data_IF_707936042017
#
_entry.id   IF_707936042017
#
_cell.length_a   1.000
_cell.length_b   1.000
_cell.length_c   1.000
_cell.angle_alpha   90.00
_cell.angle_beta   90.00
_cell.angle_gamma   90.00
#
_symmetry.space_group_name_H-M   'P 1'
#
loop_
_entity.id
_entity.type
_entity.pdbx_description
1 polymer ?
#
# COMPACT_ATOMS: atom_id res chain seq x y z
N UNK A 1 -6.28 -7.60 10.60
CA UNK A 1 -4.96 -6.49 11.28
C UNK A 1 -4.46 -6.15 9.77
N UNK A 2 -4.13 -7.32 8.63
CA UNK A 2 -4.08 -7.25 7.26
C UNK A 2 -4.18 -5.94 6.90
N UNK A 3 -5.75 -5.48 6.84
CA UNK A 3 -5.65 -4.07 5.88
C UNK A 3 -5.08 -2.74 6.33
N UNK A 4 -4.81 -2.75 7.75
CA UNK A 4 -4.30 -1.39 7.89
C UNK A 4 -2.85 -1.71 7.61
N UNK A 5 -1.77 -2.74 7.97
CA UNK A 5 -0.78 -2.43 7.38
C UNK A 5 -0.75 -2.39 5.40
N UNK A 6 -1.35 -3.01 4.84
CA UNK A 6 -1.94 -2.82 3.48
C UNK A 6 -1.81 -1.41 3.48
N UNK A 7 -2.67 -0.94 3.98
CA UNK A 7 -2.86 1.01 3.34
C UNK A 7 -1.22 1.48 3.86
N UNK A 8 -0.86 0.88 5.03
CA UNK A 8 0.36 1.68 5.27
C UNK A 8 1.51 1.44 4.07
N UNK A 9 1.91 -0.36 3.72
CA UNK A 9 3.06 -0.21 2.78
C UNK A 9 1.89 0.71 1.54
N UNK A 10 1.03 0.75 1.09
CA UNK A 10 0.83 1.47 0.01
C UNK A 10 0.78 2.99 0.03
N UNK A 11 0.76 3.88 1.45
CA UNK A 11 1.39 4.84 1.34
C UNK A 11 3.16 5.26 1.49
N UNK A 12 3.47 3.61 2.00
CA UNK A 12 4.96 4.01 2.01
C UNK A 12 5.39 4.03 0.49
N UNK A 13 4.90 3.23 -0.45
CA UNK A 13 5.18 2.87 -1.74
C UNK A 13 4.93 4.47 -2.78
N UNK A 14 3.67 5.05 -2.58
CA UNK A 14 3.36 6.13 -3.27
C UNK A 14 4.06 7.24 -2.77
N UNK A 15 4.41 7.70 -1.93
CA UNK A 15 5.56 8.66 -0.95
C UNK A 15 7.00 8.48 -1.35
N UNK A 16 7.77 7.02 -1.40
CA UNK A 16 8.63 7.05 -2.07
C UNK A 16 8.68 7.32 -3.49
N UNK A 17 8.27 6.82 -4.33
CA UNK A 17 7.80 7.19 -5.16
C UNK A 17 7.87 8.86 -5.71
N UNK A 18 7.29 9.47 -4.88
CA UNK A 18 6.93 10.83 -5.46
C UNK A 18 8.50 11.40 -4.77
N UNK A 19 9.15 10.86 -3.95
CA UNK A 19 10.59 11.47 -3.32
C UNK A 19 11.54 11.02 -4.31
N UNK A 20 11.13 10.24 -4.78
CA UNK A 20 12.88 9.03 -5.59
C UNK A 20 12.48 10.61 -6.89
N UNK A 21 11.07 10.90 -7.58
CA UNK A 21 11.16 11.74 -9.21
C UNK A 21 11.63 12.85 -8.57
N UNK A 22 11.27 13.85 -7.05
CA UNK A 22 11.30 15.00 -6.75
C UNK A 22 12.73 15.01 -6.03
N UNK A 23 13.59 14.16 -5.43
CA UNK A 23 15.10 14.33 -5.22
C UNK A 23 15.89 14.44 -5.86
N UNK A 24 15.31 13.76 -7.12
CA UNK A 24 16.11 13.38 -8.47
C UNK A 24 16.09 14.81 -9.22
N UNK A 25 14.88 15.65 -9.38
CA UNK A 25 14.99 16.88 -10.04
C UNK A 25 15.57 17.82 -9.24
N UNK A 26 15.42 17.54 -7.77
CA UNK A 26 16.32 18.63 -6.69
C UNK A 26 17.75 18.43 -7.39
N UNK A 27 18.08 17.31 -6.94
CA UNK A 27 19.86 17.23 -7.68
C UNK A 27 20.20 17.97 -8.85
N UNK A 28 19.08 17.67 -9.61
CA UNK A 28 19.57 18.19 -10.90
C UNK A 28 19.81 19.53 -10.69
N UNK A 29 18.78 20.35 -10.27
CA UNK A 29 18.67 21.29 -10.27
C UNK A 29 19.86 22.13 -9.41
N UNK A 30 20.27 21.75 -8.07
CA UNK A 30 21.19 22.07 -7.43
C UNK A 30 21.98 21.99 -8.83
N UNK A 31 22.65 20.70 -9.11
CA UNK A 31 23.92 20.90 -10.09
C UNK A 31 23.91 22.25 -10.97
N UNK A 32 22.66 22.53 -11.78
CA UNK A 32 22.39 23.66 -12.55
C UNK A 32 22.69 24.73 -11.76
N UNK A 33 21.96 24.51 -10.44
CA UNK A 33 22.77 26.48 -9.96
C UNK A 33 24.06 26.78 -9.48
N UNK A 34 24.73 25.52 -9.04
CA UNK A 34 25.85 25.59 -8.09
C UNK A 34 26.77 26.28 -9.46
N UNK A 35 26.69 25.35 -10.58
CA UNK A 35 27.17 25.79 -11.76
C UNK A 35 26.98 27.23 -12.78
N UNK A 36 25.66 27.47 -12.24
CA UNK A 36 25.50 29.26 -12.58
C UNK A 36 25.95 30.04 -11.38
N UNK A 37 26.01 29.86 -10.35
CA UNK A 37 27.25 30.56 -8.87
C UNK A 37 28.56 30.59 -9.89
N UNK A 38 29.16 29.34 -10.01
CA UNK A 38 30.63 28.92 -10.04
C UNK A 38 31.04 30.19 -11.58
N UNK A 39 30.18 29.90 -12.07
CA UNK A 39 30.47 30.86 -13.68
C UNK A 39 30.37 32.55 -13.11
N UNK A 40 29.65 32.71 -12.36
CA UNK A 40 30.08 34.08 -11.72
C UNK A 40 30.52 34.67 -10.73
N UNK A 41 31.71 33.52 -10.80
CA UNK A 41 33.23 33.85 -10.25
C UNK A 41 32.59 33.66 -8.64
N UNK A 42 31.41 33.37 -8.14
CA UNK A 42 30.76 33.28 -6.46
C UNK A 42 30.97 31.82 -6.18
N UNK A 43 31.36 31.08 -4.71
CA UNK A 43 31.33 29.55 -4.23
C UNK A 43 30.04 29.55 -3.37
N UNK A 44 29.21 28.34 -3.58
CA UNK A 44 28.29 28.00 -2.61
C UNK A 44 27.78 26.34 -2.30
N UNK A 45 28.02 26.82 -0.74
CA UNK A 45 27.87 24.88 -0.61
C UNK A 45 26.67 24.62 -0.91
N UNK A 46 26.91 23.26 -1.25
CA UNK A 46 25.82 22.19 -1.94
C UNK A 46 24.77 22.49 -1.34
N UNK A 47 24.74 22.21 0.25
CA UNK A 47 23.43 22.01 0.71
C UNK A 47 23.11 23.25 0.80
N UNK A 48 23.71 24.67 1.00
CA UNK A 48 22.81 25.96 0.80
C UNK A 48 22.32 25.80 -0.20
N UNK A 49 22.52 25.51 -1.28
CA UNK A 49 21.72 25.90 -2.78
C UNK A 49 20.91 24.78 -2.52
N UNK A 50 20.93 23.05 -2.21
CA UNK A 50 19.80 22.19 -1.94
C UNK A 50 18.73 23.12 -0.94
N UNK A 51 19.07 23.85 0.42
CA UNK A 51 17.93 24.44 1.13
C UNK A 51 17.76 25.00 0.42
N UNK A 52 18.11 25.99 -0.15
CA UNK A 52 17.10 27.42 -1.21
C UNK A 52 16.57 26.60 -1.60
N UNK A 53 16.47 25.65 -2.67
CA UNK A 53 15.42 25.11 -3.41
C UNK A 53 14.24 24.27 -2.98
N UNK A 54 14.67 23.33 -2.06
CA UNK A 54 13.43 23.24 -0.91
C UNK A 54 12.20 24.37 -0.73
N UNK A 55 13.46 25.64 0.06
CA UNK A 55 12.29 26.79 0.11
C UNK A 55 11.75 27.68 -0.87
N UNK A 56 11.80 27.32 -2.10
CA UNK A 56 11.37 28.22 -3.23
C UNK A 56 10.97 27.01 -3.83
N UNK A 57 11.25 26.21 -5.24
CA UNK A 57 10.45 25.24 -6.20
C UNK A 57 10.28 23.91 -5.38
N UNK A 58 10.65 23.44 -4.31
CA UNK A 58 10.34 21.91 -3.45
C UNK A 58 10.07 21.69 -2.93
N UNK A 59 8.88 22.74 -2.38
CA UNK A 59 8.48 22.97 -1.18
C UNK A 59 7.83 21.87 -0.24
N UNK A 60 7.09 20.94 -1.14
CA UNK A 60 6.50 19.88 -1.30
C UNK A 60 7.32 18.88 -0.20
N UNK A 61 8.67 18.85 -0.47
CA UNK A 61 9.61 17.71 -0.13
C UNK A 61 9.70 17.21 1.60
N UNK A 62 9.89 18.66 2.04
CA UNK A 62 9.66 18.60 3.69
C UNK A 62 8.10 17.89 4.01
N UNK A 63 7.06 18.45 3.71
CA UNK A 63 6.25 17.67 4.25
C UNK A 63 5.51 15.94 3.85
N UNK A 64 6.39 15.80 2.41
CA UNK A 64 6.13 14.44 2.22
C UNK A 64 7.37 13.22 3.18
N UNK A 65 8.30 13.84 3.37
CA UNK A 65 9.32 13.36 4.77
C UNK A 65 8.41 13.25 5.56
N UNK A 66 7.95 14.16 6.23
CA UNK A 66 7.24 14.26 7.37
C UNK A 66 6.14 13.05 7.04
N UNK A 67 5.59 12.60 6.39
CA UNK A 67 4.29 12.00 6.28
C UNK A 67 5.34 10.39 6.09
N UNK A 68 6.36 10.40 5.40
CA UNK A 68 6.96 8.79 5.31
C UNK A 68 7.64 8.62 6.68
N UNK A 69 8.30 9.52 7.77
CA UNK A 69 8.87 9.19 8.44
C UNK A 69 7.76 8.63 9.66
N UNK A 70 6.41 9.34 9.54
CA UNK A 70 5.36 8.79 10.25
C UNK A 70 4.81 7.75 9.70
N UNK A 71 4.80 7.47 8.93
CA UNK A 71 4.72 6.04 8.67
C UNK A 71 5.33 4.84 8.80
N UNK A 72 6.39 4.97 8.66
CA UNK A 72 8.06 4.21 8.83
C UNK A 72 8.26 3.83 10.38
N UNK A 73 7.17 4.91 11.59
CA UNK A 73 7.88 4.65 13.09
C UNK A 73 6.69 3.36 12.96
N UNK A 74 5.48 3.49 12.41
CA UNK A 74 4.18 2.46 13.11
C UNK A 74 4.27 0.93 12.09
N UNK A 75 5.61 0.57 11.18
CA UNK A 75 5.83 -0.40 10.78
C UNK A 75 7.12 -0.92 10.98
N UNK A 76 7.83 -0.22 11.79
CA UNK A 76 9.04 -0.59 11.84
C UNK A 76 8.96 -1.85 12.88
N UNK A 77 7.99 -2.26 14.35
CA UNK A 77 8.10 -3.45 14.25
C UNK A 77 7.55 -4.66 13.44
N UNK A 78 7.71 -4.31 12.09
CA UNK A 78 6.64 -5.65 11.46
C UNK A 78 7.86 -5.59 10.21
N UNK A 79 8.69 -4.74 9.43
CA UNK A 79 9.42 -4.52 8.57
C UNK A 79 11.05 -4.71 9.06
N UNK A 80 11.23 -6.30 8.28
CA UNK A 80 12.51 -6.43 8.86
C UNK A 80 13.97 -5.72 8.20
N UNK A 81 13.80 -5.11 7.16
CA UNK A 81 14.97 -4.71 6.67
C UNK A 81 15.50 -2.94 7.47
N UNK A 82 16.81 -3.20 7.21
CA UNK A 82 17.18 -1.76 8.06
C UNK A 82 17.10 -0.66 7.49
N UNK A 83 16.25 0.28 8.08
CA UNK A 83 15.42 1.34 7.81
C UNK A 83 16.04 2.83 8.72
N UNK A 84 17.09 2.33 8.91
CA UNK A 84 18.26 3.29 9.74
C UNK A 84 18.80 3.96 8.50
N UNK A 85 19.51 4.12 7.77
CA UNK A 85 20.28 4.94 6.75
C UNK A 85 19.18 5.38 5.99
N UNK A 86 17.41 5.43 5.86
CA UNK A 86 16.75 5.72 4.93
C UNK A 86 16.00 6.63 6.13
N UNK A 87 16.11 6.52 7.23
CA UNK A 87 15.77 7.09 8.15
C UNK A 87 16.35 8.59 8.72
N UNK A 88 17.56 8.13 9.07
CA UNK A 88 18.76 9.07 8.78
C UNK A 88 18.57 10.60 7.85
N UNK A 89 18.77 9.76 6.72
CA UNK A 89 18.62 11.08 5.39
C UNK A 89 17.36 11.61 5.77
N UNK A 90 16.37 10.78 6.34
CA UNK A 90 15.30 12.17 6.05
C UNK A 90 14.94 12.74 7.51
N UNK A 91 15.87 12.54 8.32
CA UNK A 91 16.17 13.21 9.25
C UNK A 91 17.09 14.36 9.39
N UNK A 92 17.62 14.59 8.25
CA UNK A 92 18.91 15.11 8.04
C UNK A 92 18.32 16.43 6.63
N UNK A 93 17.67 16.38 5.93
CA UNK A 93 16.40 16.80 5.28
C UNK A 93 15.30 17.80 5.67
N UNK A 94 15.07 17.32 7.14
CA UNK A 94 14.31 17.86 7.91
C UNK A 94 14.95 19.05 8.56
N UNK A 95 16.33 18.97 8.87
CA UNK A 95 17.17 20.13 9.90
C UNK A 95 17.89 20.51 8.88
N UNK A 96 17.61 22.22 8.75
CA UNK A 96 18.04 22.64 7.90
C UNK A 96 20.00 23.60 8.14
N UNK A 97 20.28 23.05 9.24
CA UNK A 97 21.39 23.23 10.06
C UNK A 97 22.31 21.61 9.31
N UNK A 98 21.78 20.50 9.65
CA UNK A 98 22.54 19.53 8.92
C UNK A 98 22.39 19.36 7.66
N UNK A 99 21.42 19.79 6.88
CA UNK A 99 21.51 19.83 5.40
C UNK A 99 22.42 20.97 4.62
N UNK A 100 22.63 21.97 5.21
CA UNK A 100 23.69 22.82 5.00
C UNK A 100 25.26 22.41 5.24
N UNK A 101 25.22 21.51 6.11
CA UNK A 101 26.49 20.91 6.75
C UNK A 101 27.15 19.36 6.19
N UNK A 102 26.33 18.64 5.87
CA UNK A 102 26.12 16.97 5.52
C UNK A 102 25.57 16.92 4.09
N UNK A 103 24.71 17.67 3.57
CA UNK A 103 24.07 16.78 2.03
C UNK A 103 25.28 17.80 1.09
N UNK A 104 25.99 16.36 0.42
CA UNK A 104 26.22 17.35 -0.59
C UNK A 104 25.88 16.16 -2.19
N UNK A 105 26.58 16.28 -3.57
CA UNK A 105 26.05 15.64 -4.23
C UNK A 105 26.07 13.68 -4.24
N UNK A 106 27.29 13.29 -2.98
CA UNK A 106 27.25 11.92 -3.16
C UNK A 106 26.12 11.35 -1.51
N UNK A 107 25.79 12.47 -1.15
CA UNK A 107 25.08 12.75 0.28
C UNK A 107 23.29 12.34 -0.43
N UNK A 108 23.37 12.98 -1.28
CA UNK A 108 22.21 13.06 -2.31
C UNK A 108 21.67 11.63 -2.90
N UNK A 109 22.86 11.54 -3.85
CA UNK A 109 22.81 9.83 -4.34
C UNK A 109 22.34 9.01 -3.59
N UNK A 110 23.21 8.90 -1.91
CA UNK A 110 22.90 7.66 -1.48
C UNK A 110 21.54 7.83 -1.01
N UNK A 111 20.80 9.10 -0.27
CA UNK A 111 19.45 9.35 -0.37
C UNK A 111 18.54 8.39 -1.32
N UNK A 112 18.83 8.71 -2.51
CA UNK A 112 18.02 8.38 -3.54
C UNK A 112 18.29 6.97 -3.88
N UNK A 113 19.62 6.34 -3.71
CA UNK A 113 19.37 4.88 -3.35
C UNK A 113 18.48 4.24 -2.54
N UNK A 114 19.38 4.58 -1.03
CA UNK A 114 18.00 4.19 0.03
C UNK A 114 16.64 4.56 -0.26
N UNK A 115 15.61 5.48 -0.66
CA UNK A 115 14.60 5.67 -1.31
C UNK A 115 14.16 4.21 -1.88
N UNK A 116 14.89 4.21 -2.93
CA UNK A 116 14.68 3.02 -4.34
C UNK A 116 14.65 1.83 -3.46
N UNK A 117 15.45 1.41 -2.61
CA UNK A 117 15.82 0.11 -1.85
C UNK A 117 14.09 -0.04 -0.82
N UNK A 118 13.85 1.14 -0.11
CA UNK A 118 12.63 0.99 0.23
C UNK A 118 11.33 1.34 -0.38
N UNK A 119 11.61 1.37 -1.48
CA UNK A 119 10.26 1.17 -2.51
C UNK A 119 10.47 -0.19 -3.09
N UNK A 120 11.42 -0.81 -3.67
CA UNK A 120 11.45 -1.58 -4.19
C UNK A 120 11.09 -2.84 -2.71
N UNK A 121 11.72 -2.70 -1.68
CA UNK A 121 11.15 -3.95 -1.10
C UNK A 121 9.68 -3.88 -0.25
N UNK A 122 9.06 -2.38 -0.47
CA UNK A 122 7.66 -2.78 -0.25
C UNK A 122 6.66 -3.27 -1.26
N UNK A 123 7.57 -2.24 -2.78
CA UNK A 123 6.81 -3.39 -4.10
C UNK A 123 7.01 -5.38 -3.81
N UNK A 124 8.17 -5.38 -3.46
CA UNK A 124 7.79 -6.76 -3.29
C UNK A 124 7.28 -7.42 -2.41
N UNK A 125 7.11 -6.95 -0.91
CA UNK A 125 5.90 -6.80 -0.49
C UNK A 125 4.41 -7.37 -0.60
N UNK A 126 4.14 -6.18 -1.56
CA UNK A 126 2.92 -6.23 -1.92
C UNK A 126 2.59 -6.39 -3.31
N UNK A 127 3.41 -7.63 -3.84
CA UNK A 127 3.19 -8.74 -4.77
C UNK A 127 2.91 -10.04 -3.85
N UNK A 128 3.63 -10.05 -2.93
CA UNK A 128 3.82 -11.70 -2.08
C UNK A 128 2.33 -11.65 -1.75
N UNK A 129 1.78 -12.28 -2.45
CA UNK A 129 -0.05 -13.14 -1.55
C UNK A 129 -0.07 -13.32 -0.81
N UNK A 130 -0.74 -13.02 0.22
CA UNK A 130 -0.52 -13.50 1.27
C UNK A 130 -2.41 -14.33 1.32
N UNK A 131 -1.84 -15.82 2.09
CA UNK A 131 -2.65 -16.50 1.99
C UNK A 131 -4.38 -16.24 3.41
N UNK A 132 -5.05 -15.74 3.53
CA UNK A 132 -5.70 -15.41 4.71
C UNK A 132 -7.02 -16.85 4.71
N UNK A 133 -6.87 -17.65 6.38
CA UNK A 133 -7.38 -19.01 6.59
C UNK A 133 -8.14 -18.34 8.15
N UNK A 134 -9.45 -18.77 7.64
CA UNK A 134 -10.19 -18.26 8.95
C UNK A 134 -11.76 -19.59 8.41
N UNK A 135 -11.77 -19.40 10.36
CA UNK A 135 -12.85 -20.41 10.69
C UNK A 135 -14.29 -19.95 10.41
N UNK A 136 -14.98 -18.96 10.98
CA UNK A 136 -15.78 -18.20 11.03
C UNK A 136 -15.83 -16.89 11.38
N UNK A 137 -16.91 -16.33 10.72
CA UNK A 137 -16.79 -14.88 10.77
C UNK A 137 -18.30 -13.90 11.11
N UNK A 138 -18.31 -12.80 11.94
CA UNK A 138 -19.49 -12.14 11.88
C UNK A 138 -19.46 -11.03 11.93
N UNK A 139 -19.89 -10.03 11.65
CA UNK A 139 -20.08 -8.60 11.30
C UNK A 139 -18.23 -8.12 11.19
N UNK A 140 -17.64 -8.60 10.41
CA UNK A 140 -16.21 -8.56 10.01
C UNK A 140 -16.08 -8.08 8.87
N UNK A 141 -14.96 -7.32 8.75
CA UNK A 141 -14.78 -6.91 7.19
C UNK A 141 -13.19 -7.03 7.47
N UNK A 142 -12.40 -8.24 5.88
CA UNK A 142 -11.60 -8.80 5.63
C UNK A 142 -10.93 -8.62 4.22
N UNK A 143 -9.75 -7.89 4.30
CA UNK A 143 -9.05 -7.60 3.01
C UNK A 143 -7.80 -8.64 2.80
N UNK A 144 -7.20 -9.26 1.93
CA UNK A 144 -6.49 -9.99 1.49
C UNK A 144 -6.02 -9.43 -0.27
N UNK A 145 -4.69 -9.84 0.02
CA UNK A 145 -4.05 -9.59 -1.64
C UNK A 145 -3.69 -10.66 -2.52
N UNK A 146 -3.90 -11.89 -1.45
CA UNK A 146 -4.34 -13.15 -2.02
C UNK A 146 -5.21 -13.95 -1.55
N UNK A 147 -5.54 -15.32 -1.81
CA UNK A 147 -6.82 -16.03 -1.31
C UNK A 147 -6.92 -15.82 0.06
N UNK A 148 -8.89 -16.10 -0.10
CA UNK A 148 -9.28 -16.56 1.92
C UNK A 148 -10.12 -17.92 1.68
N UNK A 149 -9.63 -18.13 2.32
CA UNK A 149 -10.47 -19.68 2.28
C UNK A 149 -10.97 -19.89 4.32
N UNK A 150 -11.98 -20.18 3.62
CA UNK A 150 -13.14 -20.65 4.72
C UNK A 150 -13.04 -22.16 4.86
N UNK A 151 -12.68 -22.27 6.50
CA UNK A 151 -12.79 -23.70 7.13
C UNK A 151 -13.77 -24.13 7.44
N UNK A 152 -14.79 -23.41 8.13
CA UNK A 152 -15.37 -24.35 9.21
C UNK A 152 -16.99 -23.94 8.84
N UNK A 153 -17.62 -22.70 9.75
CA UNK A 153 -19.45 -22.86 9.62
C UNK A 153 -19.18 -21.82 8.54
N UNK A 154 -18.68 -21.56 8.10
CA UNK A 154 -18.81 -19.52 7.29
C UNK A 154 -19.19 -18.33 8.00
N UNK A 155 -19.22 -17.54 7.16
CA UNK A 155 -19.70 -15.87 7.53
C UNK A 155 -21.09 -15.52 7.44
N UNK A 156 -21.56 -14.69 8.66
CA UNK A 156 -22.65 -13.66 8.33
C UNK A 156 -22.41 -12.03 8.55
N UNK A 157 -23.01 -11.17 7.93
CA UNK A 157 -22.85 -10.02 7.86
C UNK A 157 -22.05 -9.59 7.77
N UNK A 158 -21.04 -10.25 6.76
CA UNK A 158 -19.20 -9.72 6.66
C UNK A 158 -18.94 -9.54 5.04
N UNK A 159 -17.95 -8.54 5.25
CA UNK A 159 -17.39 -8.26 4.28
C UNK A 159 -15.81 -8.55 3.34
N UNK A 160 -15.88 -9.82 2.69
CA UNK A 160 -14.54 -10.01 1.98
C UNK A 160 -14.09 -9.71 0.57
N UNK A 161 -13.03 -8.84 1.24
CA UNK A 161 -12.02 -8.69 0.02
C UNK A 161 -10.61 -9.28 -0.48
N UNK A 162 -10.43 -9.97 -1.86
CA UNK A 162 -9.52 -10.90 -2.22
C UNK A 162 -8.95 -10.70 -3.37
N UNK A 163 -7.62 -10.06 -3.62
CA UNK A 163 -7.14 -10.10 -4.86
C UNK A 163 -7.20 -11.69 -6.09
N UNK A 164 -7.10 -12.63 -4.67
CA UNK A 164 -7.48 -13.89 -5.71
C UNK A 164 -8.55 -14.12 -5.52
N UNK A 165 -8.73 -15.53 -4.77
CA UNK A 165 -9.82 -16.38 -4.70
C UNK A 165 -10.72 -16.50 -3.06
N UNK A 166 -11.87 -16.90 -2.83
CA UNK A 166 -12.94 -16.81 -1.70
C UNK A 166 -13.17 -17.95 -2.01
N UNK A 167 -12.82 -19.09 -0.96
CA UNK A 167 -13.29 -20.29 -1.30
C UNK A 167 -13.87 -20.76 0.28
N UNK A 168 -14.82 -21.76 0.53
CA UNK A 168 -15.60 -22.42 1.57
C UNK A 168 -15.14 -23.72 1.22
N UNK A 169 -14.76 -24.48 2.14
CA UNK A 169 -14.16 -25.30 2.33
C UNK A 169 -15.07 -26.83 2.30
N UNK A 170 -16.05 -26.43 3.84
CA UNK A 170 -16.74 -27.09 4.27
C UNK A 170 -18.63 -27.21 3.46
N UNK A 171 -18.82 -28.40 2.67
CA UNK A 171 -20.10 -28.28 2.52
C UNK A 171 -20.41 -27.35 3.23
N UNK A 172 -21.31 -27.30 4.62
CA UNK A 172 -22.31 -27.24 5.39
C UNK A 172 -22.16 -25.65 5.66
N UNK A 173 -20.74 -25.15 4.99
CA UNK A 173 -20.30 -23.40 5.50
C UNK A 173 -21.64 -22.56 4.70
N UNK A 174 -21.93 -21.02 5.64
CA UNK A 174 -22.90 -20.26 4.83
C UNK A 174 -22.39 -19.09 4.77
N UNK A 175 -22.81 -18.61 3.90
CA UNK A 175 -22.94 -16.99 3.47
C UNK A 175 -24.13 -16.53 3.59
N UNK A 176 -24.25 -15.42 4.67
CA UNK A 176 -25.17 -14.77 4.98
C UNK A 176 -25.43 -13.64 4.82
N UNK A 177 -25.94 -12.47 4.11
CA UNK A 177 -26.24 -11.17 4.58
C UNK A 177 -25.14 -10.48 4.02
N UNK A 178 -24.03 -11.03 3.80
CA UNK A 178 -22.35 -10.75 3.64
C UNK A 178 -22.13 -10.63 2.17
N UNK A 179 -21.10 -9.96 1.46
CA UNK A 179 -20.20 -9.40 0.25
C UNK A 179 -19.28 -9.78 0.37
N UNK A 180 -18.93 -10.66 -0.96
CA UNK A 180 -17.64 -11.34 -1.36
C UNK A 180 -17.23 -10.64 -2.39
N UNK A 181 -15.98 -9.95 -2.68
CA UNK A 181 -15.59 -9.72 -3.93
C UNK A 181 -14.09 -10.54 -3.82
N UNK A 182 -14.03 -10.84 -5.47
CA UNK A 182 -12.70 -11.32 -5.54
C UNK A 182 -11.92 -11.21 -6.95
N UNK A 183 -11.11 -11.31 -6.60
CA UNK A 183 -10.41 -11.05 -8.77
C UNK A 183 -9.82 -12.39 -9.22
N UNK A 184 -10.10 -12.91 -8.51
CA UNK A 184 -10.57 -14.52 -9.13
C UNK A 184 -11.56 -15.23 -9.33
N UNK A 185 -11.77 -16.45 -8.55
CA UNK A 185 -13.09 -17.08 -8.56
C UNK A 185 -13.70 -17.25 -6.96
N UNK A 186 -14.54 -16.97 -6.80
CA UNK A 186 -15.91 -17.15 -5.74
C UNK A 186 -16.01 -18.96 -5.68
N UNK A 187 -16.14 -19.63 -4.76
CA UNK A 187 -16.54 -20.78 -4.63
C UNK A 187 -17.59 -21.01 -3.28
N UNK A 188 -18.55 -21.43 -3.08
CA UNK A 188 -19.36 -21.35 -1.68
C UNK A 188 -20.53 -22.57 -2.02
N UNK A 189 -20.79 -23.07 -0.61
CA UNK A 189 -21.99 -24.46 -1.07
C UNK A 189 -23.17 -23.48 -0.59
N UNK A 190 -23.17 -22.71 0.55
CA UNK A 190 -24.57 -22.41 0.58
C UNK A 190 -24.51 -20.39 0.70
N UNK A 191 -25.09 -19.85 0.07
CA UNK A 191 -24.93 -18.82 0.23
C UNK A 191 -26.68 -18.08 0.53
N UNK A 192 -27.05 -16.98 1.08
CA UNK A 192 -28.25 -16.74 1.42
C UNK A 192 -28.91 -17.45 2.84
N UNK A 193 -30.18 -17.42 2.71
CA UNK A 193 -31.25 -18.00 3.50
C UNK A 193 -32.43 -17.74 3.67
N UNK A 194 -33.42 -18.62 4.28
CA UNK A 194 -34.59 -18.24 4.45
C UNK A 194 -35.50 -16.73 4.89
N UNK A 195 -34.14 -16.58 5.74
CA UNK A 195 -34.52 -15.19 6.93
C UNK A 195 -34.84 -14.12 5.05
N UNK A 196 -34.51 -14.30 4.49
CA UNK A 196 -34.39 -13.23 3.67
C UNK A 196 -32.94 -12.39 3.60
N UNK A 197 -32.22 -12.10 4.12
CA UNK A 197 -30.79 -10.83 4.01
C UNK A 197 -30.36 -11.48 2.55
N UNK A 198 -30.41 -10.38 2.08
CA UNK A 198 -29.76 -10.88 0.74
C UNK A 198 -27.92 -10.75 0.76
N UNK A 199 -27.39 -11.46 -0.14
CA UNK A 199 -26.02 -11.21 -0.36
C UNK A 199 -25.23 -11.23 -1.40
N UNK A 200 -24.59 -10.71 -1.55
CA UNK A 200 -23.35 -10.19 -2.86
C UNK A 200 -22.36 -10.71 -2.76
N UNK A 201 -22.12 -11.04 -4.17
CA UNK A 201 -21.27 -12.23 -4.88
C UNK A 201 -20.58 -11.32 -6.02
N UNK A 202 -19.36 -10.66 -6.30
CA UNK A 202 -18.55 -10.45 -7.30
C UNK A 202 -17.03 -10.94 -7.64
N UNK A 203 -17.31 -11.65 -8.60
CA UNK A 203 -15.77 -11.92 -9.19
C UNK A 203 -15.18 -11.69 -10.43
N UNK A 204 -14.01 -11.54 -10.67
CA UNK A 204 -13.71 -11.37 -12.23
C UNK A 204 -13.62 -12.64 -13.04
N UNK A 205 -13.21 -13.62 -12.35
CA UNK A 205 -13.94 -14.97 -13.73
C UNK A 205 -14.88 -16.16 -13.13
N UNK A 206 -15.18 -16.58 -12.06
CA UNK A 206 -16.21 -17.29 -11.83
C UNK A 206 -16.94 -17.32 -10.15
N UNK A 207 -18.21 -17.90 -10.49
CA UNK A 207 -18.50 -17.94 -9.12
C UNK A 207 -19.62 -19.11 -9.09
N UNK A 208 -19.24 -19.93 -8.32
CA UNK A 208 -19.82 -21.65 -8.17
C UNK A 208 -20.22 -21.66 -6.90
N UNK A 209 -21.20 -21.79 -6.84
CA UNK A 209 -22.58 -21.60 -5.83
C UNK A 209 -23.09 -23.20 -6.02
N UNK A 210 -23.39 -23.81 -5.15
CA UNK A 210 -24.24 -25.02 -4.73
C UNK A 210 -26.10 -25.23 -4.56
N UNK A 211 -25.89 -23.82 -3.90
CA UNK A 211 -27.18 -23.12 -3.63
C UNK A 211 -27.63 -21.86 -3.09
N UNK A 212 -27.97 -20.84 -3.83
CA UNK A 212 -27.92 -19.42 -3.53
C UNK A 212 -30.07 -19.32 -3.24
N UNK A 213 -29.96 -18.57 -2.26
CA UNK A 213 -31.31 -18.00 -2.11
C UNK A 213 -31.47 -16.74 -2.51
N UNK A 214 -31.27 -15.76 -1.77
CA UNK A 214 -32.35 -14.22 -1.86
C UNK A 214 -30.23 -13.65 -2.30
N UNK A 215 -30.41 -12.35 -3.23
CA UNK A 215 -29.04 -11.51 -4.08
C UNK A 215 -28.76 -11.59 -5.33
N UNK A 216 -27.41 -11.17 -4.74
CA UNK A 216 -26.84 -10.84 -6.81
C UNK A 216 -25.67 -11.51 -6.74
N UNK A 217 -25.29 -11.84 -7.89
CA UNK A 217 -23.78 -12.29 -8.47
C UNK A 217 -23.46 -11.56 -9.53
N UNK A 218 -22.16 -10.98 -9.48
CA UNK A 218 -21.70 -10.33 -10.79
C UNK A 218 -20.53 -11.08 -10.85
N UNK A 219 -20.42 -11.25 -12.21
CA UNK A 219 -19.08 -12.04 -13.07
C UNK A 219 -18.58 -10.90 -13.79
N UNK A 220 -17.11 -10.42 -13.98
CA UNK A 220 -16.58 -9.40 -14.53
C UNK A 220 -17.62 -8.11 -14.65
N UNK A 221 -18.11 -8.16 -16.15
CA UNK A 221 -19.58 -6.90 -16.31
C UNK A 221 -20.81 -7.64 -16.18
N UNK A 222 -21.06 -8.77 -16.11
CA UNK A 222 -22.23 -9.44 -16.32
C UNK A 222 -22.69 -9.67 -14.65
N UNK A 223 -23.95 -9.14 -14.83
CA UNK A 223 -24.65 -9.59 -13.20
C UNK A 223 -26.25 -10.24 -13.49
N UNK A 224 -26.29 -11.41 -12.54
CA UNK A 224 -27.97 -11.65 -12.30
C UNK A 224 -28.17 -11.24 -11.17
N UNK A 225 -29.63 -10.83 -10.37
CA UNK A 225 -30.29 -11.34 -9.62
C UNK A 225 -31.10 -12.48 -9.14
N UNK A 226 -30.80 -12.75 -8.14
CA UNK A 226 -31.08 -14.31 -7.67
C UNK A 226 -32.28 -14.36 -6.49
N UNK A 227 -33.70 -14.08 -6.86
CA UNK A 227 -34.92 -14.62 -6.13
C UNK A 227 -35.29 -15.78 -5.82
#
# INVERSE_FOLDING_TARGET
>A
YSGYFGVMYNRIYNTTQFLIEEVKALQKAARMLIQAVENRKQSVKYGQAVLLLLESKFKKIPNVIRELLTVLTHVQSSYHHDLDQVTHFLNVFLNPAQLVDFVNEASLSGFINALVQLHGGVARMQETKVEVNMGKSQNTTVKSNGDIIIHSEGIVQSDLFSSGNITFIKSTSVCRGSRLEAGGTISAYLVGGESGAQSYLKAKRSVTVRKMYLGKVTIDRYSADIT
#
